data_IF_722055892712
#
_entry.id   IF_722055892712
#
_cell.length_a   1.000
_cell.length_b   1.000
_cell.length_c   1.000
_cell.angle_alpha   90.00
_cell.angle_beta   90.00
_cell.angle_gamma   90.00
#
_symmetry.space_group_name_H-M   'P 1'
#
loop_
_entity.id
_entity.type
_entity.pdbx_description
1 polymer ?
#
# COMPACT_ATOMS: atom_id res chain seq x y z
N UNK A 1 5.21 6.24 -11.13
CA UNK A 1 5.65 4.68 -11.90
C UNK A 1 6.64 4.44 -12.68
N UNK A 2 6.83 6.15 -13.78
CA UNK A 2 7.56 6.59 -14.85
C UNK A 2 8.70 6.34 -14.28
N UNK A 3 9.37 6.90 -13.37
CA UNK A 3 10.83 7.26 -12.63
C UNK A 3 10.68 6.08 -11.16
N UNK A 4 10.02 5.48 -10.95
CA UNK A 4 10.19 4.62 -9.55
C UNK A 4 10.64 5.20 -8.54
N UNK A 5 9.68 6.60 -8.87
CA UNK A 5 10.50 7.57 -7.07
C UNK A 5 9.57 7.99 -6.55
N UNK A 6 8.76 7.63 -5.28
CA UNK A 6 7.57 8.10 -4.13
C UNK A 6 8.46 9.68 -3.60
N UNK A 7 7.40 10.32 -3.31
CA UNK A 7 7.06 11.34 -2.15
C UNK A 7 6.62 10.66 -1.25
N UNK A 8 7.59 9.87 -0.17
CA UNK A 8 7.16 9.32 0.90
C UNK A 8 6.22 10.46 2.03
N UNK A 9 6.47 11.62 1.98
CA UNK A 9 5.65 12.03 2.72
C UNK A 9 4.10 13.00 2.02
N UNK A 10 3.56 12.68 1.77
CA UNK A 10 2.53 13.30 1.13
C UNK A 10 1.76 14.02 1.80
N UNK A 11 2.18 15.44 2.85
CA UNK A 11 1.82 15.86 3.69
C UNK A 11 0.87 17.11 2.92
N UNK A 12 -0.33 17.55 3.23
CA UNK A 12 -1.21 18.43 2.85
C UNK A 12 -0.38 20.02 2.60
N UNK A 13 0.70 20.13 3.58
CA UNK A 13 1.25 21.30 3.56
C UNK A 13 2.62 21.18 3.24
N UNK A 14 2.87 19.97 2.36
CA UNK A 14 4.14 20.32 0.81
C UNK A 14 3.29 20.32 -0.57
N UNK A 15 1.89 20.64 -0.23
CA UNK A 15 1.66 21.12 -1.39
C UNK A 15 1.04 22.14 -1.78
N UNK A 16 1.03 23.10 -2.80
CA UNK A 16 0.22 24.36 -3.23
C UNK A 16 -0.52 24.26 -4.00
N UNK A 17 -1.81 24.71 -4.72
CA UNK A 17 -2.74 24.75 -5.90
C UNK A 17 -2.68 26.43 -6.31
N UNK A 18 -1.81 26.25 -7.45
CA UNK A 18 -2.37 27.41 -8.19
C UNK A 18 -4.06 27.99 -8.89
N UNK A 19 -3.61 29.34 -9.42
CA UNK A 19 -5.06 29.81 -9.70
C UNK A 19 -5.64 28.85 -11.72
N UNK A 20 -4.36 28.51 -11.45
CA UNK A 20 -4.68 27.67 -12.86
C UNK A 20 -5.05 25.86 -12.55
N UNK A 21 -5.18 25.93 -11.14
CA UNK A 21 -5.31 24.23 -11.03
C UNK A 21 -3.90 23.86 -10.99
N UNK A 22 -2.54 23.99 -10.83
CA UNK A 22 -1.66 23.19 -11.25
C UNK A 22 -1.49 22.86 -9.17
N UNK A 23 -0.86 21.26 -9.17
CA UNK A 23 -0.35 20.92 -8.33
C UNK A 23 1.31 21.30 -8.17
N UNK A 24 1.41 22.05 -7.20
CA UNK A 24 2.86 22.60 -6.96
C UNK A 24 3.48 21.79 -5.39
N UNK A 25 4.70 21.13 -5.77
CA UNK A 25 5.22 20.51 -4.55
C UNK A 25 6.19 21.86 -4.14
N UNK A 26 6.37 21.43 -2.88
CA UNK A 26 6.92 22.37 -2.54
C UNK A 26 8.26 21.41 -1.50
N UNK A 27 8.62 20.44 -1.22
CA UNK A 27 9.25 19.83 -0.27
C UNK A 27 9.70 18.53 -0.86
N UNK A 28 11.09 18.35 -1.53
CA UNK A 28 11.55 17.07 -2.32
C UNK A 28 12.33 16.77 -1.36
N UNK A 29 12.57 16.71 0.15
CA UNK A 29 13.34 15.87 0.71
C UNK A 29 12.91 14.69 1.47
N UNK A 30 11.93 14.24 0.98
CA UNK A 30 11.23 12.97 1.20
C UNK A 30 10.99 12.03 -0.39
N UNK A 31 11.85 12.47 -1.02
CA UNK A 31 11.69 11.26 -2.09
C UNK A 31 12.40 10.08 -1.97
N UNK A 32 11.79 9.12 -2.56
CA UNK A 32 12.75 7.70 -2.28
C UNK A 32 12.51 7.03 -3.85
N UNK A 33 13.84 6.83 -4.41
CA UNK A 33 13.84 5.80 -5.43
C UNK A 33 13.62 4.16 -4.61
N UNK A 34 12.42 3.33 -5.34
CA UNK A 34 12.51 2.01 -4.73
C UNK A 34 13.15 0.78 -6.16
N UNK A 35 13.99 0.25 -5.88
CA UNK A 35 14.57 -0.85 -6.61
C UNK A 35 13.84 -1.73 -7.07
N UNK A 36 14.04 -2.07 -8.69
CA UNK A 36 12.78 -2.86 -9.29
C UNK A 36 12.88 -4.18 -8.59
N UNK A 37 13.52 -4.74 -7.31
CA UNK A 37 13.59 -6.14 -6.72
C UNK A 37 12.56 -6.35 -5.53
N UNK A 38 12.24 -5.05 -5.30
CA UNK A 38 11.07 -4.83 -4.49
C UNK A 38 9.97 -4.18 -5.27
N UNK A 39 10.28 -3.15 -6.14
CA UNK A 39 8.96 -2.49 -6.95
C UNK A 39 7.86 -3.64 -7.39
N UNK A 40 8.23 -4.11 -8.59
CA UNK A 40 7.46 -5.13 -9.25
C UNK A 40 7.10 -6.30 -8.34
N UNK A 41 7.56 -6.94 -7.17
CA UNK A 41 6.81 -7.88 -6.22
C UNK A 41 5.21 -7.17 -5.41
N UNK A 42 6.11 -6.09 -5.14
CA UNK A 42 5.24 -5.31 -4.44
C UNK A 42 4.07 -4.84 -5.13
N UNK A 43 4.03 -4.42 -6.71
CA UNK A 43 2.56 -4.38 -7.47
C UNK A 43 2.13 -5.49 -7.99
N UNK A 44 2.83 -6.76 -7.85
CA UNK A 44 2.15 -8.05 -8.11
C UNK A 44 0.89 -7.97 -7.06
N UNK A 45 1.54 -8.00 -6.14
CA UNK A 45 0.34 -8.16 -4.96
C UNK A 45 -1.05 -7.15 -5.10
N UNK A 46 -0.58 -6.23 -5.92
CA UNK A 46 -2.07 -5.79 -5.70
C UNK A 46 -3.16 -6.35 -7.09
N UNK A 47 -2.86 -7.23 -7.76
CA UNK A 47 -3.86 -7.91 -8.73
C UNK A 47 -4.23 -8.84 -7.82
N UNK A 48 -5.83 -9.38 -8.07
CA UNK A 48 -5.82 -9.98 -7.20
C UNK A 48 -6.14 -11.51 -7.66
N UNK A 49 -5.79 -11.70 -8.50
CA UNK A 49 -5.34 -13.03 -9.03
C UNK A 49 -4.35 -14.04 -8.65
N UNK A 50 -3.75 -13.04 -8.21
CA UNK A 50 -2.08 -13.30 -7.56
C UNK A 50 -2.61 -13.59 -6.07
N UNK A 51 -3.48 -12.77 -6.01
CA UNK A 51 -3.59 -12.91 -4.54
C UNK A 51 -4.19 -14.54 -4.11
N UNK A 52 -5.29 -14.44 -5.06
CA UNK A 52 -6.02 -15.63 -5.25
C UNK A 52 -4.98 -17.10 -5.42
N UNK A 53 -3.84 -16.89 -5.95
CA UNK A 53 -3.29 -18.40 -6.11
C UNK A 53 -2.24 -18.14 -4.89
N UNK A 54 -2.23 -19.41 -4.29
CA UNK A 54 -1.57 -19.56 -2.94
C UNK A 54 -0.22 -19.71 -3.24
N UNK A 55 0.28 -20.00 -3.89
CA UNK A 55 1.62 -20.55 -4.69
C UNK A 55 2.27 -19.22 -5.17
N UNK A 56 1.66 -18.31 -6.19
CA UNK A 56 2.20 -17.13 -6.34
C UNK A 56 2.01 -16.01 -5.47
N UNK A 57 0.99 -16.34 -4.68
CA UNK A 57 1.24 -15.17 -3.27
C UNK A 57 2.03 -15.21 -2.41
N UNK A 58 2.50 -16.98 -2.10
CA UNK A 58 3.73 -17.37 -1.53
C UNK A 58 5.27 -16.99 -1.84
N UNK A 59 4.74 -16.93 -3.22
CA UNK A 59 6.25 -16.54 -3.88
C UNK A 59 6.67 -15.00 -3.39
N UNK A 60 5.61 -14.30 -3.87
CA UNK A 60 5.73 -12.55 -3.75
C UNK A 60 6.67 -11.93 -2.66
N UNK A 61 5.56 -13.07 -1.13
CA UNK A 61 5.86 -12.24 0.00
C UNK A 61 7.09 -12.85 0.56
N UNK A 62 7.71 -13.86 -0.40
CA UNK A 62 9.36 -14.21 0.19
C UNK A 62 9.87 -13.79 -0.56
N UNK A 63 9.58 -12.96 -2.15
CA UNK A 63 10.30 -11.59 -2.71
C UNK A 63 10.27 -10.74 -1.88
N UNK A 64 9.33 -10.12 -1.38
CA UNK A 64 9.38 -9.26 -0.04
C UNK A 64 9.70 -9.56 0.89
N UNK A 65 10.65 -10.43 1.55
CA UNK A 65 11.11 -10.52 2.75
C UNK A 65 10.26 -10.19 3.72
N UNK A 66 8.69 -10.94 3.73
CA UNK A 66 7.84 -10.94 4.88
C UNK A 66 7.71 -12.67 4.94
N UNK A 67 8.41 -13.68 4.45
CA UNK A 67 8.26 -15.33 3.97
C UNK A 67 9.65 -15.14 4.36
N UNK A 68 10.44 -16.02 5.33
CA UNK A 68 11.66 -16.70 5.17
C UNK A 68 11.76 -18.24 5.15
N UNK A 69 12.92 -18.75 4.36
CA UNK A 69 12.82 -20.29 4.53
C UNK A 69 12.61 -21.39 5.58
N UNK A 70 13.17 -20.81 7.24
CA UNK A 70 12.82 -20.99 8.32
C UNK A 70 11.71 -20.65 9.23
N UNK A 71 10.90 -20.13 8.79
CA UNK A 71 9.64 -20.27 8.87
C UNK A 71 9.09 -21.33 9.23
N UNK A 72 8.16 -21.49 9.81
CA UNK A 72 7.18 -22.76 10.27
C UNK A 72 6.09 -22.59 9.36
N UNK A 73 5.04 -23.38 8.72
CA UNK A 73 4.54 -23.56 8.13
C UNK A 73 2.96 -22.97 8.86
N UNK A 74 2.79 -22.69 9.85
CA UNK A 74 1.78 -21.85 10.96
C UNK A 74 2.43 -20.47 10.95
N UNK A 75 3.52 -19.85 10.58
CA UNK A 75 3.79 -18.51 10.56
C UNK A 75 3.74 -18.16 9.37
N UNK A 76 3.96 -18.87 8.40
CA UNK A 76 3.51 -18.75 6.58
C UNK A 76 2.11 -18.65 6.72
N UNK A 77 0.98 -19.40 7.14
CA UNK A 77 -0.64 -19.17 6.89
C UNK A 77 -1.31 -18.24 7.81
N UNK A 78 -0.39 -17.55 8.92
CA UNK A 78 -0.27 -16.67 9.44
C UNK A 78 -0.40 -15.44 8.72
N UNK A 79 0.65 -15.04 8.77
CA UNK A 79 1.39 -13.95 7.65
C UNK A 79 0.77 -14.01 6.25
N UNK A 80 0.50 -14.68 5.66
CA UNK A 80 -0.32 -14.85 4.58
C UNK A 80 -1.76 -14.72 4.88
N UNK A 81 -2.81 -14.78 5.64
CA UNK A 81 -3.84 -14.47 5.82
C UNK A 81 -3.72 -12.68 6.18
N UNK A 82 -2.74 -12.39 7.09
CA UNK A 82 -2.73 -11.03 7.28
C UNK A 82 -2.32 -9.99 5.98
N UNK A 83 -1.42 -10.61 5.64
CA UNK A 83 -1.35 -9.71 4.09
C UNK A 83 -2.38 -10.00 3.17
N UNK A 84 -3.07 -11.17 2.98
CA UNK A 84 -4.67 -10.83 2.64
C UNK A 84 -5.43 -9.95 2.80
N UNK A 85 -5.69 -10.24 3.75
CA UNK A 85 -6.69 -8.99 4.79
C UNK A 85 -6.53 -7.76 4.78
N UNK A 86 -4.95 -6.97 4.89
CA UNK A 86 -4.37 -5.83 4.43
C UNK A 86 -4.69 -5.34 3.29
N UNK A 87 -4.27 -6.62 2.30
CA UNK A 87 -4.36 -6.22 0.80
C UNK A 87 -5.75 -5.72 0.51
N UNK A 88 -7.01 -6.64 0.74
CA UNK A 88 -8.24 -6.68 0.34
C UNK A 88 -8.81 -5.35 0.89
N UNK A 89 -7.99 -4.34 1.99
CA UNK A 89 -8.86 -3.20 2.01
C UNK A 89 -7.47 -2.34 1.57
N UNK A 90 -6.36 -2.49 1.36
CA UNK A 90 -5.99 -1.26 0.62
C UNK A 90 -5.51 -1.02 -1.16
N UNK A 91 -6.09 -2.10 -1.06
CA UNK A 91 -6.44 -2.25 -2.91
C UNK A 91 -7.75 -2.17 -3.27
N UNK A 92 -8.86 -1.81 -2.62
CA UNK A 92 -9.77 -1.56 -2.93
C UNK A 92 -10.16 -0.20 -3.80
N UNK A 93 -9.05 1.09 -3.62
CA UNK A 93 -9.38 1.74 -5.04
C UNK A 93 -9.01 1.48 -5.99
N UNK A 94 -8.12 0.24 -6.51
CA UNK A 94 -7.09 -0.16 -8.22
C UNK A 94 -8.02 -1.34 -8.59
N UNK A 95 -9.61 -1.79 -7.75
CA UNK A 95 -10.72 -2.52 -8.05
C UNK A 95 -11.47 -2.04 -9.01
N UNK A 96 -11.69 -1.03 -8.67
CA UNK A 96 -13.01 0.32 -9.52
C UNK A 96 -12.30 0.90 -10.81
N UNK A 97 -12.85 1.38 -11.72
CA UNK A 97 -12.73 2.32 -12.23
C UNK A 97 -12.41 3.96 -11.54
N UNK A 98 -13.42 3.90 -10.96
CA UNK A 98 -13.25 5.33 -9.91
C UNK A 98 -13.73 4.73 -8.64
N UNK A 99 -13.30 5.69 -8.17
CA UNK A 99 -13.12 5.56 -6.28
C UNK A 99 -13.76 6.73 -5.43
N UNK A 100 -14.48 6.82 -4.41
CA UNK A 100 -14.56 7.64 -3.80
C UNK A 100 -14.20 8.04 -2.47
N UNK A 101 -13.15 8.87 -2.44
CA UNK A 101 -12.40 8.76 -1.21
C UNK A 101 -13.03 9.44 0.34
N UNK A 102 -13.77 10.35 -0.17
CA UNK A 102 -14.69 10.71 0.43
C UNK A 102 -15.84 9.61 1.52
N UNK A 103 -15.85 8.46 1.38
CA UNK A 103 -16.09 7.52 2.21
C UNK A 103 -15.69 6.98 3.29
N UNK A 104 -16.29 7.42 4.53
CA UNK A 104 -15.82 7.17 5.55
C UNK A 104 -16.03 5.92 5.97
N UNK A 105 -16.97 5.13 5.54
CA UNK A 105 -16.68 3.16 5.45
C UNK A 105 -15.01 2.73 5.19
N UNK A 106 -14.58 2.93 4.63
CA UNK A 106 -13.19 3.03 3.95
C UNK A 106 -12.41 3.26 4.87
N UNK A 107 -12.34 4.40 5.26
CA UNK A 107 -11.23 4.89 6.15
C UNK A 107 -11.77 4.28 7.87
N UNK A 108 -13.17 3.81 8.01
CA UNK A 108 -13.55 3.09 9.48
C UNK A 108 -12.45 1.59 9.08
N UNK A 109 -12.51 1.03 7.99
CA UNK A 109 -12.16 -0.08 8.15
C UNK A 109 -10.43 -0.18 8.42
N UNK A 110 -9.89 0.74 7.87
CA UNK A 110 -8.32 0.85 7.92
C UNK A 110 -8.20 1.14 9.23
N UNK A 111 -8.76 2.40 10.13
CA UNK A 111 -8.92 2.58 11.35
C UNK A 111 -8.95 0.68 12.09
N UNK A 112 -10.15 0.39 11.97
CA UNK A 112 -10.21 -0.77 12.66
C UNK A 112 -9.83 -1.98 12.24
N UNK A 113 -8.84 -2.42 11.09
CA UNK A 113 -7.81 -3.57 11.55
C UNK A 113 -6.78 -2.87 11.43
N UNK A 114 -5.71 -1.30 11.61
CA UNK A 114 -5.07 -1.03 12.71
C UNK A 114 -4.88 -1.03 14.17
N UNK A 115 -6.17 -1.02 14.87
CA UNK A 115 -6.72 -1.38 16.27
C UNK A 115 -6.14 -2.34 16.86
N UNK A 116 -6.97 -3.26 15.72
CA UNK A 116 -6.96 -4.98 15.74
C UNK A 116 -5.19 -5.84 15.56
N UNK A 117 -4.65 -4.97 14.69
CA UNK A 117 -3.31 -5.28 14.74
C UNK A 117 -2.42 -5.10 15.87
N UNK A 118 -2.61 -3.66 15.74
CA UNK A 118 -1.51 -3.01 17.48
C UNK A 118 -1.72 -3.21 18.43
N UNK A 119 -3.09 -4.65 18.49
CA UNK A 119 -3.47 -5.22 19.91
C UNK A 119 -3.32 -7.17 19.87
N UNK A 120 -2.87 -7.22 19.04
CA UNK A 120 -2.18 -8.67 17.95
C UNK A 120 -1.14 -9.25 18.71
N UNK A 121 -0.87 -9.79 19.80
CA UNK A 121 -0.17 -10.67 20.59
C UNK A 121 1.32 -11.41 19.84
N UNK A 122 0.44 -12.29 18.47
CA UNK A 122 1.41 -12.94 17.61
C UNK A 122 1.88 -11.98 16.72
N UNK A 123 1.64 -11.17 16.36
CA UNK A 123 1.95 -10.17 15.52
C UNK A 123 3.27 -9.17 16.17
N UNK A 124 3.21 -8.76 17.42
CA UNK A 124 4.17 -8.43 18.54
C UNK A 124 5.32 -8.89 18.75
N UNK A 125 4.84 -10.97 19.04
CA UNK A 125 6.19 -11.59 19.34
C UNK A 125 6.94 -11.98 18.17
N UNK A 126 6.52 -11.48 16.67
CA UNK A 126 7.44 -11.91 15.73
C UNK A 126 8.09 -10.94 15.77
N UNK A 127 9.48 -11.14 15.79
CA UNK A 127 10.60 -9.82 16.10
C UNK A 127 10.16 -8.82 14.59
N UNK A 128 10.31 -7.61 14.92
CA UNK A 128 9.57 -6.35 14.29
C UNK A 128 10.21 -5.99 13.26
N UNK A 129 11.30 -6.97 12.64
CA UNK A 129 11.85 -6.63 11.23
C UNK A 129 11.54 -7.51 10.31
N UNK A 130 10.26 -7.62 10.18
CA UNK A 130 9.81 -8.55 8.65
C UNK A 130 9.46 -8.03 7.48
N UNK A 131 9.79 -8.25 6.53
CA UNK A 131 10.05 -7.18 5.39
C UNK A 131 10.85 -6.37 4.91
N UNK A 132 10.93 -6.11 3.73
CA UNK A 132 11.61 -5.16 3.32
C UNK A 132 11.16 -3.63 3.79
N UNK A 133 12.19 -2.79 4.48
CA UNK A 133 12.71 -1.44 4.43
C UNK A 133 11.96 -0.52 3.74
N UNK A 134 11.38 -1.01 2.38
CA UNK A 134 10.57 -0.42 1.43
C UNK A 134 9.15 -0.27 1.75
N UNK A 135 8.84 -1.12 2.25
CA UNK A 135 7.24 -1.50 2.62
C UNK A 135 6.90 0.29 3.14
N UNK A 136 7.34 0.53 4.50
CA UNK A 136 7.36 1.91 5.19
C UNK A 136 7.03 2.90 4.35
N UNK A 137 8.09 3.45 3.16
CA UNK A 137 7.88 4.18 2.35
C UNK A 137 7.03 3.83 1.28
N UNK A 138 6.54 2.98 0.52
CA UNK A 138 5.18 2.69 0.18
C UNK A 138 4.05 2.96 0.90
N UNK A 139 4.01 2.21 1.96
CA UNK A 139 2.72 2.40 2.76
C UNK A 139 2.56 3.98 3.26
N UNK A 140 3.67 4.45 3.33
CA UNK A 140 3.99 6.16 3.92
C UNK A 140 2.89 7.08 2.75
N UNK A 141 3.11 6.64 1.78
CA UNK A 141 2.68 7.59 0.48
C UNK A 141 1.44 7.13 0.63
N UNK A 142 1.19 5.81 -0.02
CA UNK A 142 -0.85 5.14 -0.01
C UNK A 142 -1.11 5.92 0.70
N UNK A 143 -0.99 5.58 2.62
CA UNK A 143 -1.90 6.43 3.52
C UNK A 143 -1.95 7.53 3.15
N UNK A 144 -0.79 8.51 2.88
CA UNK A 144 -0.49 10.05 2.94
C UNK A 144 -1.81 10.50 1.98
N UNK A 145 -1.43 9.89 0.82
CA UNK A 145 -2.56 9.93 -0.53
C UNK A 145 -3.95 9.96 -0.45
N UNK A 146 -4.12 8.76 0.27
CA UNK A 146 -5.40 8.30 1.03
C UNK A 146 -6.06 9.45 1.68
N UNK A 147 -5.45 9.85 2.91
CA UNK A 147 -5.88 10.61 3.97
C UNK A 147 -6.15 12.13 3.41
N UNK A 148 -5.05 12.65 2.32
CA UNK A 148 -5.53 13.79 1.07
C UNK A 148 -6.47 13.44 0.77
N UNK A 149 -6.88 12.53 -0.03
CA UNK A 149 -7.79 12.55 -1.00
C UNK A 149 -9.40 12.37 0.35
N UNK A 150 -8.70 11.71 1.07
CA UNK A 150 -9.91 11.94 1.98
C UNK A 150 -10.41 13.42 2.32
N UNK A 151 -9.59 14.00 3.11
CA UNK A 151 -10.01 15.78 3.44
C UNK A 151 -10.54 16.35 2.56
N UNK A 152 -9.66 16.31 1.30
CA UNK A 152 -10.70 16.67 -0.14
C UNK A 152 -11.21 16.41 -0.23
N UNK A 153 -12.17 15.00 0.19
CA UNK A 153 -13.73 14.64 -0.24
C UNK A 153 -13.77 14.55 -1.36
N UNK A 154 -12.55 14.07 -2.03
CA UNK A 154 -12.54 13.38 -3.48
C UNK A 154 -13.63 12.63 -4.29
N UNK A 155 -14.61 12.36 -5.02
CA UNK A 155 -14.99 11.75 -5.61
C UNK A 155 -14.78 11.58 -7.18
N UNK A 156 -15.26 10.03 -7.65
CA UNK A 156 -15.34 9.63 -8.87
C UNK A 156 -13.46 9.79 -9.07
N UNK A 157 -12.92 9.27 -8.43
CA UNK A 157 -11.24 9.27 -9.31
C UNK A 157 -10.69 8.64 -10.35
N UNK A 158 -10.41 8.31 -10.76
CA UNK A 158 -10.43 7.52 -11.68
C UNK A 158 -9.13 6.96 -11.38
N UNK A 159 -9.05 5.86 -10.68
CA UNK A 159 -8.16 4.57 -10.22
C UNK A 159 -7.61 3.97 -11.06
N UNK A 160 -8.34 3.41 -12.14
CA UNK A 160 -8.03 2.24 -13.11
C UNK A 160 -6.67 2.82 -13.74
N UNK A 161 -6.72 4.17 -14.25
CA UNK A 161 -5.41 4.61 -15.04
C UNK A 161 -3.82 4.16 -14.15
N UNK A 162 -3.93 3.75 -12.69
CA UNK A 162 -3.13 3.82 -11.69
C UNK A 162 -2.92 2.25 -11.75
N UNK A 163 -3.73 1.47 -12.11
CA UNK A 163 -3.91 -0.13 -12.18
C UNK A 163 -2.62 -0.50 -12.48
N UNK A 164 -1.88 -1.77 -11.69
CA UNK A 164 -0.76 -2.18 -12.18
C UNK A 164 -0.91 -3.19 -13.56
N UNK A 165 -2.31 -3.54 -14.35
CA UNK A 165 -2.32 -3.82 -15.36
C UNK A 165 -2.16 -2.76 -16.49
N UNK A 166 -1.85 -1.53 -15.91
CA UNK A 166 -2.51 -0.82 -17.32
C UNK A 166 -0.67 -0.42 -16.80
N UNK A 167 0.33 -0.33 -16.15
CA UNK A 167 1.63 -0.27 -16.07
C UNK A 167 2.53 -1.35 -16.84
N UNK A 168 2.65 -1.78 -17.75
CA UNK A 168 3.14 -2.79 -18.63
C UNK A 168 4.47 -2.10 -19.48
#
# INVERSE_FOLDING_TARGET
HELKEFHADPHPGNFLVDDDLNLIALDFGCLKKIPNEFYTPYFELVIEENRNDKTKFREILTKLEVIYPEDSEKEIEFLEGLFHELLSIFTKPFQTDNFDFSDESFFQEIVDLGKRLSKDKELRSQNGGRGSKHFIYMNRTFFGLYNLMFDLKSKDILTSKFSPSTIS
#
